data_IF_989765521312
#
_entry.id   IF_989765521312
#
_cell.length_a   1.000
_cell.length_b   1.000
_cell.length_c   1.000
_cell.angle_alpha   90.00
_cell.angle_beta   90.00
_cell.angle_gamma   90.00
#
_symmetry.space_group_name_H-M   'P 1'
#
loop_
_entity.id
_entity.type
_entity.pdbx_description
1 polymer ?
#
# COMPACT_ATOMS: atom_id res chain seq x y z
N UNK A 1 -16.03 -20.41 -13.27
CA UNK A 1 -16.48 -18.98 -13.29
C UNK A 1 -17.89 -19.48 -14.28
N UNK A 2 -19.22 -18.47 -13.83
CA UNK A 2 -20.17 -19.30 -15.39
C UNK A 2 -20.10 -17.54 -16.08
N UNK A 3 -20.94 -18.01 -16.62
CA UNK A 3 -21.18 -17.13 -18.05
C UNK A 3 -20.80 -15.94 -18.25
N UNK A 4 -21.86 -15.33 -17.13
CA UNK A 4 -22.52 -13.58 -16.30
C UNK A 4 -21.56 -13.25 -15.67
N UNK A 5 -20.65 -14.04 -15.19
CA UNK A 5 -19.68 -13.21 -14.59
C UNK A 5 -18.24 -13.32 -15.05
N UNK A 6 -18.17 -14.01 -16.57
CA UNK A 6 -17.19 -13.83 -17.51
C UNK A 6 -17.54 -12.59 -17.84
N UNK A 7 -19.02 -12.38 -18.45
CA UNK A 7 -19.22 -10.80 -19.26
C UNK A 7 -19.02 -9.55 -17.94
N UNK A 8 -19.22 -9.88 -16.83
CA UNK A 8 -18.49 -9.06 -15.89
C UNK A 8 -17.90 -8.89 -15.32
N UNK A 9 -16.80 -9.80 -15.51
CA UNK A 9 -15.26 -9.87 -15.67
C UNK A 9 -14.56 -8.95 -17.08
N UNK A 10 -15.40 -9.41 -18.13
CA UNK A 10 -14.35 -8.50 -19.09
C UNK A 10 -15.04 -7.38 -19.25
N UNK A 11 -16.12 -6.85 -18.62
CA UNK A 11 -16.77 -5.16 -18.19
C UNK A 11 -15.41 -4.15 -17.68
N UNK A 12 -15.40 -4.98 -16.22
CA UNK A 12 -14.73 -4.63 -15.35
C UNK A 12 -13.03 -4.19 -15.92
N UNK A 13 -12.59 -5.56 -16.06
CA UNK A 13 -11.04 -5.24 -16.75
C UNK A 13 -11.24 -4.42 -18.09
N UNK A 14 -12.30 -4.18 -19.18
CA UNK A 14 -12.38 -3.17 -20.06
C UNK A 14 -12.01 -2.09 -19.58
N UNK A 15 -12.87 -1.43 -18.48
CA UNK A 15 -13.17 -0.09 -17.47
C UNK A 15 -11.74 0.15 -16.84
N UNK A 16 -11.11 -1.08 -16.10
CA UNK A 16 -9.86 -0.85 -15.04
C UNK A 16 -8.45 -0.80 -16.69
N UNK A 17 -8.77 -1.23 -17.58
CA UNK A 17 -7.97 -0.71 -18.44
C UNK A 17 -7.95 0.44 -19.40
N UNK A 18 -8.95 1.19 -19.63
CA UNK A 18 -9.54 2.72 -19.78
C UNK A 18 -9.05 3.83 -19.40
N UNK A 19 -8.25 3.29 -17.73
CA UNK A 19 -7.86 3.83 -16.50
C UNK A 19 -8.87 4.32 -15.30
N UNK A 20 -9.90 3.72 -15.18
CA UNK A 20 -10.68 4.16 -14.10
C UNK A 20 -10.34 4.40 -13.27
N UNK A 21 -8.94 3.81 -12.40
CA UNK A 21 -8.40 3.99 -11.20
C UNK A 21 -7.65 5.00 -11.15
N UNK A 22 -6.73 5.18 -12.60
CA UNK A 22 -6.42 6.62 -12.91
C UNK A 22 -6.96 7.90 -13.09
N UNK A 23 -8.30 7.81 -13.04
CA UNK A 23 -9.47 8.84 -13.53
C UNK A 23 -9.76 9.25 -11.87
N UNK A 24 -10.17 8.20 -11.00
CA UNK A 24 -10.35 8.26 -9.42
C UNK A 24 -9.00 9.22 -8.95
N UNK A 25 -7.99 8.80 -8.81
CA UNK A 25 -6.65 9.16 -8.43
C UNK A 25 -6.76 10.60 -8.75
N UNK A 26 -6.69 11.00 -10.43
CA UNK A 26 -6.45 12.70 -10.50
C UNK A 26 -7.78 13.79 -10.28
N UNK A 27 -8.57 12.80 -9.71
CA UNK A 27 -10.20 13.45 -9.52
C UNK A 27 -9.56 13.93 -8.08
N UNK A 28 -9.19 13.19 -7.49
CA UNK A 28 -8.72 13.61 -6.06
C UNK A 28 -7.97 14.44 -6.45
N UNK A 29 -6.75 13.97 -6.53
CA UNK A 29 -5.36 15.04 -6.77
C UNK A 29 -5.82 16.87 -6.81
N UNK A 30 -6.78 16.29 -7.72
CA UNK A 30 -6.48 18.03 -8.70
C UNK A 30 -8.23 18.82 -8.31
N UNK A 31 -8.86 18.09 -7.31
CA UNK A 31 -10.49 18.41 -7.20
C UNK A 31 -10.55 18.23 -5.66
N UNK A 32 -10.12 17.76 -4.98
CA UNK A 32 -9.75 17.73 -3.28
C UNK A 32 -11.21 18.78 -2.67
N UNK A 33 -10.78 19.88 -2.89
CA UNK A 33 -11.39 20.45 -2.07
C UNK A 33 -13.05 20.51 -2.66
N UNK A 34 -13.79 20.13 -3.76
CA UNK A 34 -14.92 19.90 -4.28
C UNK A 34 -15.49 18.37 -4.30
N UNK A 35 -14.92 17.61 -3.42
CA UNK A 35 -15.40 16.41 -3.21
C UNK A 35 -16.08 16.09 -1.82
N UNK A 36 -17.27 16.19 -1.87
CA UNK A 36 -18.83 15.84 -1.19
C UNK A 36 -18.87 14.61 -0.33
N UNK A 37 -18.40 14.45 0.65
CA UNK A 37 -18.18 13.18 1.37
C UNK A 37 -19.78 12.64 2.50
N UNK A 38 -19.97 13.54 2.28
CA UNK A 38 -21.63 14.10 3.58
C UNK A 38 -22.38 12.61 2.86
N UNK A 39 -22.53 12.10 2.25
CA UNK A 39 -23.34 10.56 1.98
C UNK A 39 -22.37 9.39 2.97
N UNK A 40 -21.22 9.68 3.01
CA UNK A 40 -20.73 8.84 4.27
C UNK A 40 -21.02 8.81 5.24
N UNK A 41 -21.54 7.73 6.33
CA UNK A 41 -21.87 7.86 7.55
C UNK A 41 -19.74 8.26 8.41
N UNK A 42 -20.48 8.80 9.67
CA UNK A 42 -19.00 9.00 10.48
C UNK A 42 -18.22 7.65 10.57
N UNK A 43 -19.48 6.58 10.70
CA UNK A 43 -18.91 5.15 10.91
C UNK A 43 -17.84 4.68 10.12
N UNK A 44 -18.33 4.87 8.48
CA UNK A 44 -17.79 4.56 7.49
C UNK A 44 -16.47 4.94 7.34
N UNK A 45 -16.34 7.33 7.39
CA UNK A 45 -15.29 7.49 7.24
C UNK A 45 -14.41 7.25 8.09
N UNK A 46 -14.39 5.93 9.29
CA UNK A 46 -14.21 5.94 10.52
C UNK A 46 -12.73 4.58 10.25
N UNK A 47 -13.93 3.77 9.57
CA UNK A 47 -13.26 2.64 8.74
C UNK A 47 -12.33 2.65 8.39
N UNK A 48 -12.59 3.33 6.43
CA UNK A 48 -11.32 3.59 5.88
C UNK A 48 -10.35 4.64 6.70
N UNK A 49 -10.56 5.61 7.68
CA UNK A 49 -9.25 6.25 7.82
C UNK A 49 -8.51 5.11 8.66
N UNK A 50 -9.17 4.16 9.80
CA UNK A 50 -8.18 3.48 10.44
C UNK A 50 -7.69 2.32 9.64
N UNK A 51 -8.21 2.11 8.31
CA UNK A 51 -7.87 1.27 7.13
C UNK A 51 -5.89 1.84 6.72
N UNK A 52 -6.32 2.66 6.50
CA UNK A 52 -5.39 3.77 6.04
C UNK A 52 -3.95 4.10 7.32
N UNK A 53 -4.74 4.29 8.54
CA UNK A 53 -3.45 4.76 9.16
C UNK A 53 -3.24 3.85 10.27
N UNK A 54 -3.97 2.70 9.75
CA UNK A 54 -2.89 1.24 10.30
C UNK A 54 -1.68 0.82 9.25
N UNK A 55 -1.20 1.08 8.02
CA UNK A 55 -0.43 1.11 7.21
C UNK A 55 0.58 1.50 7.91
N UNK A 56 1.79 0.22 8.04
CA UNK A 56 3.02 0.81 8.58
C UNK A 56 3.80 -0.38 7.50
N UNK A 57 5.35 -0.20 8.05
CA UNK A 57 6.31 -0.62 6.61
C UNK A 57 5.81 -2.03 6.62
N UNK A 58 5.38 -2.61 7.75
CA UNK A 58 5.17 -4.15 7.75
C UNK A 58 3.79 -4.91 7.65
N UNK A 59 2.77 -3.95 8.04
CA UNK A 59 1.64 -4.45 7.49
C UNK A 59 0.53 -3.79 7.10
N UNK A 60 -0.53 -3.97 7.05
CA UNK A 60 -1.77 -3.04 6.38
C UNK A 60 -1.93 -3.12 4.66
N UNK A 61 -0.96 -2.71 3.75
CA UNK A 61 -0.47 -2.36 2.74
C UNK A 61 -1.33 -3.76 1.67
N UNK A 62 -1.51 -4.64 1.55
CA UNK A 62 -2.35 -5.63 1.03
C UNK A 62 -3.89 -5.09 1.52
N UNK A 63 -4.30 -5.15 2.69
CA UNK A 63 -5.67 -4.50 3.05
C UNK A 63 -6.01 -3.11 1.48
N UNK A 64 -5.63 -2.50 2.15
CA UNK A 64 -5.54 -1.73 1.82
C UNK A 64 -5.65 -1.51 0.04
N UNK A 65 -4.59 -1.81 -0.38
CA UNK A 65 -4.23 -2.41 -1.88
C UNK A 65 -5.84 -3.19 -2.57
N UNK A 66 -6.40 -3.97 -1.37
CA UNK A 66 -7.43 -5.07 -1.42
C UNK A 66 -9.15 -4.30 -1.80
N UNK A 67 -8.91 -3.66 -0.61
CA UNK A 67 -10.31 -2.30 -0.23
C UNK A 67 -10.41 -1.66 -2.07
N UNK A 68 -9.30 -0.67 -2.50
CA UNK A 68 -9.61 -0.10 -3.72
C UNK A 68 -9.65 -1.03 -4.94
N UNK A 69 -9.22 -2.45 -5.03
CA UNK A 69 -9.92 -3.27 -5.98
C UNK A 69 -10.75 -3.49 -5.88
N UNK A 70 -11.37 -4.29 -4.59
CA UNK A 70 -13.07 -4.29 -4.73
C UNK A 70 -13.97 -3.14 -4.53
N UNK A 71 -13.42 -1.97 -4.34
CA UNK A 71 -14.23 -0.36 -4.45
C UNK A 71 -14.51 -0.24 -5.95
N UNK A 72 -13.31 -0.99 -6.33
CA UNK A 72 -13.15 -0.38 -8.12
C UNK A 72 -13.92 -1.53 -8.50
N UNK A 73 -13.89 -2.42 -8.48
CA UNK A 73 -15.10 -3.54 -8.92
C UNK A 73 -16.31 -3.32 -8.49
N UNK A 74 -16.84 -3.11 -7.55
CA UNK A 74 -18.01 -3.13 -7.09
C UNK A 74 -18.99 -1.52 -8.19
N UNK A 75 -17.84 -0.27 -7.98
CA UNK A 75 -18.23 0.96 -8.79
C UNK A 75 -18.22 0.71 -10.06
N UNK A 76 -17.60 -0.13 -10.58
CA UNK A 76 -17.76 -0.49 -12.31
C UNK A 76 -19.17 -1.16 -12.66
N UNK A 77 -18.98 -2.19 -11.71
CA UNK A 77 -20.17 -3.56 -11.78
C UNK A 77 -20.93 -3.66 -10.22
N UNK A 78 -21.70 -3.23 -10.23
CA UNK A 78 -22.30 -3.08 -8.46
C UNK A 78 -23.26 -4.54 -7.76
N UNK A 79 -23.43 -5.54 -9.23
CA UNK A 79 -23.97 -6.34 -9.39
C UNK A 79 -22.63 -7.38 -8.98
N UNK A 80 -21.31 -7.58 -9.11
CA UNK A 80 -20.06 -8.41 -8.81
C UNK A 80 -20.29 -8.21 -7.43
N UNK A 81 -20.63 -9.80 -7.21
CA UNK A 81 -20.19 -9.54 -5.40
C UNK A 81 -18.53 -9.48 -5.50
N UNK A 82 -18.19 -8.91 -4.44
CA UNK A 82 -16.51 -8.53 -4.35
C UNK A 82 -16.08 -9.54 -2.88
N UNK A 83 -16.87 -10.72 -2.39
CA UNK A 83 -16.22 -11.52 -1.70
C UNK A 83 -15.61 -12.57 -2.15
N UNK A 84 -16.24 -12.71 -3.66
CA UNK A 84 -15.39 -13.73 -4.28
C UNK A 84 -14.79 -13.85 -5.52
N UNK A 85 -13.62 -13.58 -5.12
CA UNK A 85 -12.17 -13.20 -5.37
C UNK A 85 -11.17 -14.30 -6.17
N UNK A 86 -11.79 -15.47 -6.25
CA UNK A 86 -11.42 -16.69 -7.21
C UNK A 86 -12.62 -16.91 -8.12
N UNK A 87 -12.06 -16.44 -9.39
CA UNK A 87 -12.92 -16.53 -10.43
C UNK A 87 -11.55 -17.45 -11.84
N UNK A 88 -12.08 -18.27 -11.96
CA UNK A 88 -10.99 -19.04 -12.97
C UNK A 88 -12.30 -19.70 -14.44
N UNK A 89 -11.51 -19.85 -15.52
CA UNK A 89 -12.29 -20.10 -16.47
C UNK A 89 -11.71 -21.80 -16.40
N UNK A 90 -10.59 -22.25 -15.96
CA UNK A 90 -9.83 -23.37 -15.91
C UNK A 90 -10.72 -24.23 -15.05
N UNK A 91 -11.13 -25.71 -15.72
CA UNK A 91 -11.58 -26.74 -14.58
C UNK A 91 -11.00 -27.05 -13.60
N UNK A 92 -9.83 -27.45 -13.87
CA UNK A 92 -8.81 -27.74 -12.98
C UNK A 92 -8.58 -27.14 -11.63
N UNK A 93 -8.67 -26.34 -11.48
CA UNK A 93 -8.43 -25.33 -9.89
C UNK A 93 -9.96 -24.69 -9.46
N UNK A 94 -9.74 -24.81 -8.28
CA UNK A 94 -11.01 -23.75 -7.17
C UNK A 94 -11.15 -22.87 -7.70
N UNK A 95 -12.64 -22.68 -8.24
CA UNK A 95 -13.19 -21.54 -9.06
C UNK A 95 -14.69 -21.42 -8.25
N UNK A 96 -14.91 -20.19 -7.59
CA UNK A 96 -15.98 -19.65 -7.30
C UNK A 96 -16.86 -19.49 -8.62
N UNK A 97 -18.72 -20.05 -8.77
CA UNK A 97 -19.16 -20.21 -9.63
C UNK A 97 -19.64 -18.28 -10.20
N UNK A 98 -19.94 -17.28 -9.29
CA UNK A 98 -19.54 -15.91 -9.66
C UNK A 98 -18.49 -15.15 -9.15
N UNK A 99 -17.52 -15.86 -9.36
CA UNK A 99 -16.36 -14.90 -8.42
C UNK A 99 -15.51 -14.93 -9.99
N UNK A 100 -14.85 -13.49 -9.61
CA UNK A 100 -14.21 -12.74 -10.61
C UNK A 100 -12.50 -13.19 -10.46
N UNK A 101 -11.59 -13.17 -10.96
CA UNK A 101 -10.10 -13.21 -10.89
C UNK A 101 -9.52 -11.57 -10.47
N UNK A 102 -9.57 -11.45 -9.15
CA UNK A 102 -9.08 -10.53 -8.16
C UNK A 102 -7.30 -10.34 -8.79
N UNK A 103 -6.82 -11.44 -8.48
CA UNK A 103 -5.54 -11.50 -8.62
C UNK A 103 -4.85 -11.02 -9.98
N UNK A 104 -5.24 -11.58 -11.38
CA UNK A 104 -5.27 -10.67 -12.45
C UNK A 104 -5.19 -9.32 -12.49
N UNK A 105 -6.72 -8.52 -11.78
CA UNK A 105 -7.11 -7.31 -11.87
C UNK A 105 -6.07 -7.02 -10.87
N UNK A 106 -5.53 -7.54 -10.21
CA UNK A 106 -4.34 -6.79 -9.46
C UNK A 106 -3.36 -6.16 -9.96
N UNK A 107 -3.03 -7.28 -10.40
CA UNK A 107 -1.36 -7.33 -11.11
C UNK A 107 -1.29 -6.86 -12.28
N UNK A 108 -2.72 -6.52 -13.15
CA UNK A 108 -2.66 -6.34 -14.44
C UNK A 108 -2.83 -4.82 -14.23
N UNK A 109 -3.75 -3.60 -13.30
CA UNK A 109 -4.21 -2.45 -13.17
C UNK A 109 -4.03 -1.94 -12.19
N UNK A 110 -4.57 -2.57 -11.00
CA UNK A 110 -4.54 -1.99 -9.49
C UNK A 110 -2.87 -1.68 -8.83
N UNK A 111 -2.40 -2.69 -8.53
CA UNK A 111 -0.89 -2.57 -8.13
C UNK A 111 0.16 -1.71 -9.07
N UNK A 112 -0.22 -1.92 -10.52
CA UNK A 112 0.36 -0.92 -11.16
C UNK A 112 0.34 0.57 -11.51
N UNK A 113 -0.83 1.12 -11.27
CA UNK A 113 -1.23 2.15 -10.94
C UNK A 113 -1.14 3.16 -9.51
N UNK A 114 -1.71 2.38 -8.49
CA UNK A 114 -1.21 2.24 -6.99
C UNK A 114 0.35 2.82 -7.32
N UNK A 115 1.65 2.45 -7.68
CA UNK A 115 2.70 2.51 -7.78
C UNK A 115 3.12 3.81 -8.64
N UNK A 116 2.58 3.84 -9.57
CA UNK A 116 2.76 5.27 -10.80
C UNK A 116 2.90 6.59 -9.52
N UNK A 117 1.23 6.48 -8.84
CA UNK A 117 1.33 7.81 -8.27
C UNK A 117 1.76 7.56 -6.52
N UNK A 118 2.72 6.57 -6.04
CA UNK A 118 3.31 6.86 -5.39
C UNK A 118 2.29 6.71 -4.24
N UNK A 119 1.56 6.01 -4.10
CA UNK A 119 -0.07 5.87 -3.20
C UNK A 119 0.44 5.10 -1.89
N UNK A 120 1.13 3.72 -2.47
CA UNK A 120 1.13 2.33 -1.95
C UNK A 120 2.21 1.50 -2.51
N UNK A 121 3.51 2.06 -1.67
CA UNK A 121 4.89 0.83 -1.67
C UNK A 121 3.93 -0.74 -1.50
N UNK A 122 3.80 -1.28 -3.10
CA UNK A 122 3.52 -2.38 -3.01
C UNK A 122 4.35 -3.66 -4.17
N UNK A 123 4.03 -5.03 -3.80
CA UNK A 123 5.39 -5.67 -4.39
C UNK A 123 4.72 -5.28 -5.97
N UNK A 124 5.98 -5.71 -7.05
CA UNK A 124 5.69 -5.39 -8.32
C UNK A 124 4.77 -6.38 -8.92
N UNK A 125 4.47 -8.14 -8.32
CA UNK A 125 3.50 -9.12 -8.77
C UNK A 125 2.02 -8.95 -8.09
N UNK A 126 1.95 -7.52 -7.61
CA UNK A 126 0.68 -7.58 -6.87
C UNK A 126 0.57 -7.96 -5.52
N UNK A 127 -0.50 -7.38 -4.57
CA UNK A 127 -0.69 -7.58 -3.13
C UNK A 127 -1.66 -9.12 -2.80
N UNK A 128 -1.96 -9.48 -3.82
CA UNK A 128 -2.77 -10.80 -3.85
C UNK A 128 -2.03 -12.11 -4.15
N UNK A 129 -0.82 -11.69 -4.63
CA UNK A 129 0.52 -12.55 -4.29
C UNK A 129 0.35 -13.26 -2.61
N UNK A 130 -0.07 -12.26 -1.90
CA UNK A 130 -0.41 -12.63 -0.09
C UNK A 130 -0.88 -13.77 0.42
N UNK A 131 -0.80 -14.83 0.93
CA UNK A 131 -1.09 -16.55 1.10
C UNK A 131 -2.54 -16.31 1.24
N UNK A 132 -2.53 -15.32 2.73
CA UNK A 132 -3.57 -15.19 3.64
C UNK A 132 -5.12 -14.43 2.42
N UNK A 133 -4.49 -13.93 1.83
CA UNK A 133 -5.55 -13.48 0.70
C UNK A 133 -6.11 -14.17 -0.67
N UNK A 134 -5.53 -15.51 -0.78
CA UNK A 134 -5.82 -15.87 -1.65
C UNK A 134 -6.43 -17.77 -1.06
N UNK A 135 -6.84 -17.22 -0.14
CA UNK A 135 -7.60 -18.82 0.61
C UNK A 135 -8.63 -19.11 0.01
N UNK A 136 -9.65 -19.91 0.15
CA UNK A 136 -11.00 -20.42 -0.84
C UNK A 136 -11.85 -20.00 0.11
N UNK A 137 -12.05 -19.23 0.65
CA UNK A 137 -13.14 -18.88 1.72
C UNK A 137 -13.74 -17.23 0.88
N UNK A 138 -15.09 -17.00 0.79
CA UNK A 138 -15.12 -15.74 0.49
C UNK A 138 -14.68 -15.08 1.71
N UNK A 139 -14.72 -13.49 0.98
CA UNK A 139 -14.16 -12.55 2.19
C UNK A 139 -15.65 -12.07 2.78
N UNK A 140 -15.99 -12.61 4.21
CA UNK A 140 -16.47 -12.34 4.98
C UNK A 140 -16.44 -12.60 6.35
N UNK A 141 -17.38 -12.64 7.51
CA UNK A 141 -17.01 -12.54 8.74
C UNK A 141 -16.50 -14.04 9.18
N UNK A 142 -16.32 -14.93 8.40
CA UNK A 142 -16.36 -16.39 8.50
C UNK A 142 -14.85 -16.94 8.03
N UNK A 143 -14.11 -15.53 6.93
CA UNK A 143 -13.06 -15.66 6.89
C UNK A 143 -11.71 -15.96 7.72
N UNK A 144 -11.37 -17.52 7.20
CA UNK A 144 -10.61 -18.20 8.24
C UNK A 144 -9.00 -17.36 8.50
N UNK A 145 -8.41 -16.96 7.31
CA UNK A 145 -7.11 -16.66 7.08
C UNK A 145 -6.52 -15.45 8.32
N UNK A 146 -5.81 -15.86 9.13
CA UNK A 146 -4.71 -14.89 9.47
C UNK A 146 -4.10 -13.74 8.70
N UNK A 147 -4.76 -12.24 9.02
CA UNK A 147 -4.09 -11.46 7.95
C UNK A 147 -3.54 -10.43 9.54
N UNK A 148 -2.97 -10.05 9.48
CA UNK A 148 -2.09 -8.27 10.10
C UNK A 148 -2.47 -7.41 9.87
N UNK A 149 -2.92 -6.41 9.92
CA UNK A 149 -3.14 -4.52 10.11
C UNK A 149 -4.77 -4.62 10.39
N UNK A 150 -5.81 -4.09 10.13
CA UNK A 150 -7.19 -3.84 10.00
C UNK A 150 -8.06 -4.25 9.49
N UNK A 151 -8.07 -5.71 9.74
CA UNK A 151 -8.48 -6.50 9.53
C UNK A 151 -10.16 -6.83 9.47
N UNK A 152 -10.28 -6.01 10.86
CA UNK A 152 -11.70 -5.71 11.47
C UNK A 152 -12.64 -4.86 10.71
N UNK A 153 -11.92 -3.86 10.40
CA UNK A 153 -12.19 -2.29 9.36
C UNK A 153 -12.13 -3.29 7.78
N UNK A 154 -11.56 -3.64 7.25
CA UNK A 154 -11.48 -4.10 5.69
C UNK A 154 -12.46 -5.23 5.96
N UNK A 155 -13.14 -5.84 6.91
CA UNK A 155 -14.17 -7.10 6.60
C UNK A 155 -15.55 -6.11 6.81
N UNK A 156 -15.76 -5.27 8.10
CA UNK A 156 -17.00 -4.56 8.07
C UNK A 156 -17.35 -3.61 6.38
N UNK A 157 -15.97 -3.17 5.82
CA UNK A 157 -16.41 -2.04 4.65
C UNK A 157 -16.63 -3.24 3.53
N UNK A 158 -16.40 -4.61 3.76
CA UNK A 158 -16.92 -5.57 2.84
C UNK A 158 -18.36 -5.73 2.78
N UNK A 159 -18.79 -6.12 4.40
CA UNK A 159 -19.80 -6.52 4.32
C UNK A 159 -20.90 -4.65 3.96
N UNK A 160 -20.62 -3.64 4.38
CA UNK A 160 -21.46 -2.56 4.30
C UNK A 160 -21.65 -2.07 3.03
N UNK A 161 -20.56 -2.96 1.87
CA UNK A 161 -20.07 -2.68 0.41
C UNK A 161 -21.43 -3.33 -0.45
N UNK A 162 -21.47 -4.43 0.53
CA UNK A 162 -22.39 -6.08 0.11
C UNK A 162 -23.87 -5.91 0.54
N UNK A 163 -23.78 -4.92 1.57
CA UNK A 163 -25.43 -4.26 1.89
C UNK A 163 -26.19 -3.47 1.29
N UNK A 164 -24.94 -2.57 0.34
CA UNK A 164 -25.68 -1.21 -0.11
C UNK A 164 -25.44 0.11 1.16
N UNK A 165 -24.95 -0.39 2.32
CA UNK A 165 -24.98 0.71 2.65
C UNK A 165 -23.55 2.04 2.60
N UNK A 166 -22.62 1.49 1.90
CA UNK A 166 -21.41 2.19 1.45
C UNK A 166 -21.83 2.48 -0.04
N UNK A 167 -21.78 3.82 -0.29
CA UNK A 167 -21.46 4.11 -2.07
C UNK A 167 -20.25 3.89 -2.48
N UNK A 168 -20.10 3.11 -3.62
CA UNK A 168 -18.12 2.01 -3.93
C UNK A 168 -17.84 3.54 -3.94
N UNK A 169 -18.27 4.08 -5.17
CA UNK A 169 -17.47 5.41 -5.54
C UNK A 169 -16.84 6.82 -4.58
N UNK A 170 -17.56 6.57 -4.04
CA UNK A 170 -17.57 7.80 -2.81
C UNK A 170 -16.43 7.13 -1.69
N UNK A 171 -16.42 5.83 -1.46
CA UNK A 171 -15.51 5.45 -0.19
C UNK A 171 -14.33 4.69 -0.81
N UNK A 172 -14.40 4.72 -2.17
CA UNK A 172 -12.85 4.76 -2.94
C UNK A 172 -12.29 6.08 -2.67
N UNK A 173 -12.29 7.37 -3.31
CA UNK A 173 -12.29 8.62 -3.32
C UNK A 173 -12.30 8.89 -1.78
N UNK A 174 -12.57 8.83 -1.11
CA UNK A 174 -12.47 8.89 0.59
C UNK A 174 -11.23 8.02 0.68
N UNK A 175 -11.26 7.36 0.53
CA UNK A 175 -9.64 6.13 0.81
C UNK A 175 -8.82 6.73 0.11
N UNK A 176 -9.08 7.01 -1.19
CA UNK A 176 -7.62 7.78 -1.77
C UNK A 176 -7.24 9.20 -1.65
N UNK A 177 -8.40 9.83 -0.72
CA UNK A 177 -8.07 11.29 -0.28
C UNK A 177 -7.39 11.17 0.70
N UNK A 178 -7.35 9.80 2.07
CA UNK A 178 -6.47 9.34 2.87
C UNK A 178 -5.37 9.22 2.37
N UNK A 179 -5.14 8.50 1.60
CA UNK A 179 -3.63 8.27 1.41
C UNK A 179 -2.92 9.23 0.88
N UNK A 180 -3.24 10.40 -0.31
CA UNK A 180 -2.89 11.47 -0.42
C UNK A 180 -2.53 12.07 1.04
N UNK A 181 -3.45 12.57 1.82
CA UNK A 181 -2.97 13.44 3.28
C UNK A 181 -2.07 12.76 3.41
N UNK A 182 -2.11 11.43 3.75
CA UNK A 182 -0.87 10.55 4.55
C UNK A 182 0.90 11.12 4.01
N UNK A 183 0.31 11.02 2.61
CA UNK A 183 1.73 10.94 2.01
C UNK A 183 2.44 12.31 1.84
N UNK A 184 0.97 13.56 1.81
CA UNK A 184 1.03 15.16 1.97
C UNK A 184 1.85 15.44 3.25
N UNK A 185 1.24 14.83 4.04
CA UNK A 185 1.67 14.93 5.88
C UNK A 185 3.58 14.32 6.05
N UNK A 186 3.81 13.29 5.23
CA UNK A 186 5.15 12.54 5.52
C UNK A 186 5.97 13.89 4.95
N UNK A 187 5.38 14.02 3.46
CA UNK A 187 6.35 15.18 2.73
C UNK A 187 7.02 16.44 3.61
N UNK A 188 5.74 16.97 4.15
CA UNK A 188 6.00 18.07 5.22
C UNK A 188 6.95 17.83 6.43
N UNK A 189 6.46 16.88 7.16
CA UNK A 189 6.98 16.54 8.22
C UNK A 189 9.06 15.91 7.57
N UNK A 190 8.91 15.83 6.27
CA UNK A 190 10.17 15.12 5.98
C UNK A 190 11.00 16.35 5.63
N UNK A 191 10.60 17.37 5.13
CA UNK A 191 11.11 18.73 4.80
C UNK A 191 11.02 19.44 6.23
N UNK A 192 10.44 19.85 7.08
CA UNK A 192 10.59 20.25 8.77
C UNK A 192 11.39 19.53 9.56
N UNK A 193 11.90 18.49 9.17
CA UNK A 193 12.86 17.62 10.08
C UNK A 193 14.87 17.76 9.11
N UNK A 194 14.37 18.31 7.69
CA UNK A 194 15.60 18.67 7.41
C UNK A 194 15.90 20.20 7.64
N UNK A 195 15.03 20.74 7.22
CA UNK A 195 15.19 22.14 8.11
C UNK A 195 15.75 22.20 9.58
N UNK A 196 15.19 21.63 10.27
CA UNK A 196 15.34 21.59 11.81
C UNK A 196 17.10 20.79 11.81
N UNK A 197 17.14 19.89 10.75
CA UNK A 197 18.74 19.40 11.37
C UNK A 197 20.01 19.96 10.12
N UNK A 198 19.31 21.08 9.37
CA UNK A 198 20.30 22.23 8.72
C UNK A 198 20.54 23.04 10.05
N UNK A 199 19.43 23.99 10.40
CA UNK A 199 19.94 25.01 11.41
C UNK A 199 20.51 24.06 12.34
N UNK A 200 20.22 23.30 12.97
CA UNK A 200 21.01 22.58 14.09
C UNK A 200 22.59 22.47 13.77
N UNK A 201 22.57 22.04 12.23
CA UNK A 201 24.24 21.96 12.23
C UNK A 201 24.84 23.08 11.69
N UNK A 202 24.07 24.55 11.38
CA UNK A 202 24.78 25.50 11.40
C UNK A 202 25.41 26.32 12.36
N UNK A 203 24.20 26.25 13.57
CA UNK A 203 24.48 26.68 15.04
C UNK A 203 25.17 25.45 16.02
N UNK A 204 25.72 24.96 15.86
CA UNK A 204 26.32 23.78 16.31
C UNK A 204 27.63 23.04 15.66
N UNK A 205 28.84 23.50 16.46
CA UNK A 205 30.11 22.00 15.75
C UNK A 205 29.95 20.80 16.48
N UNK A 206 29.30 20.36 15.08
CA UNK A 206 29.42 18.93 15.18
C UNK A 206 31.13 18.42 15.41
N UNK A 207 30.96 17.36 16.32
CA UNK A 207 32.12 16.35 16.62
C UNK A 207 31.84 14.92 16.00
N UNK A 208 32.66 14.28 15.52
CA UNK A 208 32.31 12.59 15.92
C UNK A 208 31.16 12.10 17.01
N UNK A 209 31.80 12.00 18.58
CA UNK A 209 30.91 11.86 19.55
C UNK A 209 29.38 12.28 19.31
N UNK A 210 29.00 13.57 19.27
CA UNK A 210 27.92 14.22 18.89
C UNK A 210 26.95 13.86 17.61
N UNK A 211 27.79 13.53 16.35
CA UNK A 211 27.34 12.85 15.26
C UNK A 211 26.73 11.48 15.62
N UNK A 212 27.48 10.17 16.23
CA UNK A 212 27.38 9.07 16.55
C UNK A 212 25.84 9.06 17.69
N UNK A 213 26.23 10.25 18.45
CA UNK A 213 25.52 9.70 19.28
C UNK A 213 23.88 10.03 19.51
N UNK A 214 23.71 11.03 18.32
CA UNK A 214 22.45 11.77 17.38
C UNK A 214 22.02 10.47 16.75
N UNK A 215 23.00 9.63 16.06
CA UNK A 215 22.49 8.62 15.16
C UNK A 215 21.74 7.31 16.42
N UNK A 216 22.48 7.10 16.94
CA UNK A 216 22.51 6.21 18.11
C UNK A 216 20.93 6.42 19.18
N UNK A 217 21.30 7.09 19.79
CA UNK A 217 20.11 7.66 20.11
C UNK A 217 18.57 7.44 19.44
N UNK A 218 18.27 7.62 18.42
CA UNK A 218 17.15 8.04 16.86
C UNK A 218 16.99 6.20 16.61
N UNK A 219 18.32 5.86 16.54
CA UNK A 219 18.29 4.20 16.88
C UNK A 219 17.40 3.53 17.80
N UNK A 220 17.93 3.44 18.91
CA UNK A 220 17.30 2.94 19.94
C UNK A 220 16.19 3.54 20.76
N UNK A 221 15.51 4.93 20.29
CA UNK A 221 14.58 4.97 20.42
C UNK A 221 13.23 4.95 19.44
N UNK A 222 13.29 4.19 18.27
CA UNK A 222 13.08 3.43 17.03
C UNK A 222 12.37 1.70 17.16
N UNK A 223 10.98 2.21 16.88
CA UNK A 223 10.81 0.68 16.73
C UNK A 223 10.98 0.24 15.46
N UNK A 224 11.80 1.08 14.36
CA UNK A 224 12.62 0.07 13.03
C UNK A 224 13.98 0.48 13.35
N UNK A 225 14.71 0.08 14.71
CA UNK A 225 16.11 0.26 14.66
C UNK A 225 17.03 -0.07 13.89
N UNK A 226 16.83 -1.49 13.37
CA UNK A 226 17.35 -2.66 12.51
C UNK A 226 17.73 -1.27 11.31
N UNK A 227 16.50 -1.57 10.42
CA UNK A 227 16.30 -0.71 9.39
C UNK A 227 17.14 0.66 9.32
N UNK A 228 16.75 1.61 10.41
CA UNK A 228 17.74 2.91 11.03
C UNK A 228 19.73 2.61 10.62
N UNK A 229 19.47 1.28 10.94
CA UNK A 229 21.00 0.95 11.38
C UNK A 229 21.39 1.07 9.48
N UNK A 230 20.74 0.21 9.34
CA UNK A 230 21.07 0.29 7.44
C UNK A 230 20.91 1.49 6.87
N UNK A 231 20.36 2.07 7.00
CA UNK A 231 20.63 3.51 6.66
C UNK A 231 21.57 4.31 7.28
N UNK A 232 21.80 4.52 8.39
CA UNK A 232 22.94 4.94 9.03
C UNK A 232 24.52 4.95 8.32
N UNK A 233 24.25 3.19 8.17
CA UNK A 233 25.68 2.43 7.23
C UNK A 233 25.83 2.82 6.22
N UNK A 234 24.54 2.75 5.17
CA UNK A 234 24.45 3.37 3.67
C UNK A 234 24.94 4.67 3.94
N UNK A 235 24.14 5.75 4.87
CA UNK A 235 24.56 7.32 4.45
C UNK A 235 26.30 7.36 4.96
N UNK A 236 26.98 6.46 6.07
CA UNK A 236 27.88 6.56 6.31
C UNK A 236 29.24 6.05 4.85
N UNK A 237 28.24 5.17 3.97
CA UNK A 237 29.10 4.76 2.53
C UNK A 237 29.32 6.01 1.30
N UNK A 238 27.97 6.72 1.56
CA UNK A 238 27.94 7.67 0.63
C UNK A 238 29.20 8.57 0.88
N UNK A 239 29.01 9.18 2.29
CA UNK A 239 29.69 10.25 2.38
C UNK A 239 31.41 9.24 2.17
N UNK A 240 31.95 8.35 2.78
CA UNK A 240 33.21 7.39 2.07
C UNK A 240 33.34 7.60 0.72
N UNK A 241 32.17 6.99 -0.52
CA UNK A 241 32.62 7.68 -1.60
C UNK A 241 32.57 8.88 -2.40
N UNK A 242 31.90 9.99 -1.22
CA UNK A 242 32.27 11.34 -1.71
C UNK A 242 33.66 11.79 -1.46
N UNK A 243 33.99 11.72 -0.09
CA UNK A 243 35.22 11.24 -0.10
C UNK A 243 36.61 10.60 -1.28
N UNK A 244 36.04 10.22 -1.75
CA UNK A 244 36.86 9.05 -3.32
C UNK A 244 37.78 7.86 -2.07
N UNK A 245 37.07 7.30 -1.11
CA UNK A 245 37.87 6.30 -0.10
C UNK A 245 37.77 5.29 -0.62
N UNK A 246 36.51 4.96 -1.76
CA UNK A 246 37.23 3.86 -2.72
C UNK A 246 37.05 3.83 -4.10
N UNK A 247 37.56 4.48 -4.72
CA UNK A 247 37.25 5.59 -5.83
C UNK A 247 36.71 4.46 -7.29
N UNK A 248 37.35 2.95 -6.93
CA UNK A 248 36.90 2.20 -8.17
C UNK A 248 35.57 1.25 -7.86
N UNK A 249 34.79 1.55 -6.62
CA UNK A 249 33.80 0.86 -6.54
C UNK A 249 32.60 1.95 -6.22
N UNK A 250 31.44 1.20 -6.29
CA UNK A 250 29.80 2.17 -6.53
C UNK A 250 29.28 1.43 -5.29
N UNK A 251 28.58 2.21 -4.52
CA UNK A 251 27.81 1.83 -3.83
C UNK A 251 26.36 1.91 -4.68
N UNK A 252 25.83 0.63 -4.04
CA UNK A 252 24.44 0.44 -4.77
C UNK A 252 23.19 1.13 -4.20
N UNK A 253 21.92 1.12 -4.71
CA UNK A 253 20.75 2.39 -3.74
C UNK A 253 20.75 1.08 -2.68
N UNK A 254 19.90 2.08 -1.53
CA UNK A 254 19.76 0.96 -0.38
C UNK A 254 18.62 -0.20 -0.73
N UNK A 255 18.92 -1.20 -0.24
CA UNK A 255 17.90 -1.85 -0.87
C UNK A 255 16.80 -2.33 -0.02
N UNK A 256 15.39 -3.14 -0.24
CA UNK A 256 14.34 -3.33 0.87
C UNK A 256 14.77 -3.99 1.68
N UNK A 257 14.57 -3.99 3.20
CA UNK A 257 14.92 -4.62 4.57
C UNK A 257 14.15 -5.98 3.99
N UNK A 258 15.43 -7.12 3.94
CA UNK A 258 14.93 -8.40 3.79
C UNK A 258 15.53 -9.66 4.77
N UNK A 259 14.95 -10.27 5.38
CA UNK A 259 15.84 -11.67 5.77
C UNK A 259 16.77 -11.89 5.42
N UNK A 260 17.96 -11.75 6.24
CA UNK A 260 19.12 -12.67 5.63
C UNK A 260 18.71 -13.76 4.68
N UNK A 261 19.29 -14.12 2.95
CA UNK A 261 19.02 -15.08 2.42
C UNK A 261 20.27 -15.43 1.73
N UNK A 262 20.91 -16.49 2.01
CA UNK A 262 21.76 -17.44 1.24
C UNK A 262 21.72 -17.13 -0.26
N UNK A 263 21.01 -17.33 -0.79
CA UNK A 263 20.26 -17.10 -2.26
C UNK A 263 20.24 -15.87 -2.71
N UNK A 264 20.53 -14.54 -1.99
CA UNK A 264 20.81 -13.49 -3.00
C UNK A 264 22.26 -13.04 -2.35
N UNK A 265 23.13 -13.33 -1.74
CA UNK A 265 24.84 -13.25 -2.00
C UNK A 265 24.58 -11.94 -0.96
N UNK A 266 23.85 -11.51 -0.34
CA UNK A 266 24.10 -10.02 0.33
C UNK A 266 24.15 -10.43 1.86
N UNK A 267 25.20 -9.50 2.51
CA UNK A 267 25.75 -9.86 3.65
C UNK A 267 24.61 -8.65 4.07
N UNK A 268 23.71 -8.39 5.15
CA UNK A 268 22.93 -7.11 5.69
C UNK A 268 22.45 -6.28 4.69
N UNK A 269 21.85 -6.48 3.43
CA UNK A 269 21.27 -5.63 2.55
C UNK A 269 22.22 -4.39 2.21
N UNK A 270 23.33 -3.98 2.49
CA UNK A 270 24.38 -3.14 2.16
C UNK A 270 25.15 -3.12 1.23
#
# INVERSE_FOLDING_TARGET
MNQTAKIRYKKIATELSSGYLERQILLCRNSSSNLDFSQLSQEHKLLLGTLVSSVTSEVGRALVGLTILQLCVKSIEPEQNIRLHKGSASSRDFSWHDGISMRSLDKQYITPTLRKYELLRLNADGFMMTRSLAENYPYSSVYKANMRGARSEWLNIVEAVEEDQIVPELALLYLLSQLFNQADNFRELAVQITDKLLSYLETTIINKEIAFNIILQHMNNSAYAARLMEIAMHSLMQAMQEFQIFPNYLLKPLSQMRSANKKHGNIGDI
#
